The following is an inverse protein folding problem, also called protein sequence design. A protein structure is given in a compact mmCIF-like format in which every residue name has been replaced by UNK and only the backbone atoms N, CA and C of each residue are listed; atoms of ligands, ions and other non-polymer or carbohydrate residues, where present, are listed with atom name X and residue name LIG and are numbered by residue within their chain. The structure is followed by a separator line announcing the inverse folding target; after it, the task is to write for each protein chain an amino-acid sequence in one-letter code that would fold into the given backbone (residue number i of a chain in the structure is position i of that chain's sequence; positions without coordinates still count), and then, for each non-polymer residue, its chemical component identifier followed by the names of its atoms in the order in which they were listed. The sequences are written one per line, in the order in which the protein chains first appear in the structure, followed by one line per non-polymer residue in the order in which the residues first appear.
data_IF_128976389331
#
_entry.id   IF_128976389331
#
_cell.length_a   1.000
_cell.length_b   1.000
_cell.length_c   1.000
_cell.angle_alpha   90.00
_cell.angle_beta   90.00
_cell.angle_gamma   90.00
#
_symmetry.space_group_name_H-M   'P 1'
#
loop_
_entity.id
_entity.type
_entity.pdbx_description
1 polymer ?
#
# COMPACT_ATOMS: atom_id res chain seq x y z
N UNK A 1 -7.97 -17.41 -12.69
CA UNK A 1 -8.84 -16.36 -12.82
C UNK A 1 -9.83 -16.25 -13.79
N UNK A 2 -10.25 -17.41 -14.91
CA UNK A 2 -10.95 -17.62 -15.52
C UNK A 2 -12.18 -17.99 -15.40
N UNK A 3 -12.23 -18.52 -13.90
CA UNK A 3 -13.42 -19.01 -13.12
C UNK A 3 -14.03 -17.54 -12.12
N UNK A 4 -13.52 -16.94 -12.32
CA UNK A 4 -14.15 -15.33 -11.74
C UNK A 4 -15.53 -14.91 -12.69
N UNK A 5 -16.53 -14.25 -12.11
CA UNK A 5 -17.42 -13.60 -12.79
C UNK A 5 -16.94 -12.57 -13.41
N UNK A 6 -17.72 -11.66 -14.49
CA UNK A 6 -16.64 -10.94 -15.38
C UNK A 6 -16.99 -9.60 -14.07
N UNK A 7 -17.65 -9.64 -13.35
CA UNK A 7 -17.57 -8.12 -12.59
C UNK A 7 -16.27 -8.56 -11.59
N UNK A 8 -16.34 -9.69 -10.70
CA UNK A 8 -15.07 -9.68 -9.79
C UNK A 8 -13.88 -9.54 -10.60
N UNK A 9 -13.98 -10.35 -11.82
CA UNK A 9 -12.26 -9.82 -12.74
C UNK A 9 -12.07 -8.65 -12.82
N UNK A 10 -13.23 -7.94 -13.85
CA UNK A 10 -12.83 -6.24 -13.61
C UNK A 10 -12.27 -5.86 -11.86
N UNK A 11 -12.88 -5.99 -11.13
CA UNK A 11 -12.26 -5.20 -9.42
C UNK A 11 -11.38 -6.08 -8.95
N UNK A 12 -10.75 -7.28 -9.96
CA UNK A 12 -9.56 -7.89 -9.92
C UNK A 12 -8.36 -6.75 -10.75
N UNK A 13 -8.32 -6.97 -11.81
CA UNK A 13 -7.34 -5.63 -12.15
C UNK A 13 -7.82 -4.33 -12.13
N UNK A 14 -8.85 -3.84 -11.38
CA UNK A 14 -8.97 -2.47 -11.48
C UNK A 14 -7.78 -2.36 -9.65
N UNK A 15 -8.27 -3.32 -8.94
CA UNK A 15 -7.45 -3.21 -7.56
C UNK A 15 -6.00 -3.52 -7.92
N UNK A 16 -5.47 -4.61 -8.75
CA UNK A 16 -4.25 -4.55 -9.10
C UNK A 16 -3.52 -2.81 -9.42
N UNK A 17 -4.40 -2.24 -10.70
CA UNK A 17 -4.09 -1.36 -11.54
C UNK A 17 -3.61 0.09 -10.01
N UNK A 18 -4.74 0.16 -9.17
CA UNK A 18 -4.13 0.80 -8.21
C UNK A 18 -3.29 0.32 -7.28
N UNK A 19 -3.14 -0.80 -6.96
CA UNK A 19 -1.82 -1.36 -6.08
C UNK A 19 -0.91 -0.95 -6.85
N UNK A 20 -0.34 -1.18 -8.27
CA UNK A 20 0.72 -0.67 -9.06
C UNK A 20 1.03 0.92 -8.99
N UNK A 21 -0.14 1.58 -8.58
CA UNK A 21 0.31 2.69 -9.14
C UNK A 21 0.51 3.70 -7.52
N UNK A 22 0.06 2.85 -7.02
CA UNK A 22 0.08 3.60 -5.47
C UNK A 22 1.44 3.16 -4.65
N UNK A 23 1.92 1.64 -5.57
CA UNK A 23 3.18 1.68 -4.74
C UNK A 23 4.34 1.71 -5.56
N UNK A 24 4.06 2.34 -6.74
CA UNK A 24 5.02 3.01 -7.40
C UNK A 24 5.45 4.54 -7.14
N UNK A 25 4.30 5.34 -6.30
CA UNK A 25 4.19 6.57 -6.01
C UNK A 25 4.69 6.88 -4.34
N UNK A 26 4.15 5.82 -3.62
CA UNK A 26 4.65 5.25 -2.50
C UNK A 26 6.12 5.28 -2.24
N UNK A 27 6.94 4.57 -3.59
CA UNK A 27 7.98 3.86 -3.36
C UNK A 27 8.68 4.96 -3.77
N UNK A 28 8.76 6.03 -4.32
CA UNK A 28 8.79 7.66 -4.89
C UNK A 28 9.14 8.61 -3.56
N UNK A 29 8.15 8.49 -3.13
CA UNK A 29 7.78 9.60 -2.34
C UNK A 29 8.67 8.93 -0.96
N UNK A 30 8.91 8.05 -0.39
CA UNK A 30 9.46 7.22 0.34
C UNK A 30 10.89 7.31 -0.05
N UNK A 31 11.75 6.69 -0.90
CA UNK A 31 12.87 7.88 -1.52
C UNK A 31 13.41 8.97 -1.42
N UNK A 32 12.47 10.12 -1.51
CA UNK A 32 12.57 11.33 -1.49
C UNK A 32 13.15 11.25 0.26
N UNK A 33 12.34 10.64 1.26
CA UNK A 33 12.32 10.69 2.56
C UNK A 33 13.78 10.07 2.80
N UNK A 34 14.55 9.21 2.78
CA UNK A 34 15.44 8.67 2.61
C UNK A 34 16.62 9.22 2.21
N UNK A 35 16.43 10.46 1.85
CA UNK A 35 17.35 10.90 0.84
C UNK A 35 17.45 12.53 1.83
N UNK A 36 16.90 12.76 3.04
CA UNK A 36 16.42 14.14 3.51
C UNK A 36 15.77 14.73 3.22
N UNK A 37 14.66 14.30 2.39
CA UNK A 37 13.47 15.20 2.32
C UNK A 37 12.49 15.13 3.27
N UNK A 38 13.05 17.03 3.29
CA UNK A 38 11.28 17.62 4.14
C UNK A 38 10.14 16.81 3.57
N UNK A 39 9.55 16.33 4.62
CA UNK A 39 8.08 15.77 4.51
C UNK A 39 6.77 16.73 4.44
N UNK A 40 6.31 17.61 3.73
CA UNK A 40 4.78 18.59 4.07
C UNK A 40 3.76 17.98 4.42
N UNK A 41 3.45 17.61 5.69
CA UNK A 41 1.96 17.36 6.07
C UNK A 41 1.08 18.33 5.84
N UNK A 42 -0.16 17.29 5.93
CA UNK A 42 -1.34 18.11 5.46
C UNK A 42 -1.91 19.26 6.64
N UNK A 43 -1.46 19.36 7.62
CA UNK A 43 -1.82 20.35 8.25
C UNK A 43 -0.66 21.85 8.20
N UNK A 44 0.20 21.81 7.16
CA UNK A 44 0.92 22.68 6.57
C UNK A 44 2.25 22.62 7.33
N UNK A 45 2.58 22.07 8.45
CA UNK A 45 4.08 22.00 8.94
C UNK A 45 4.58 20.52 8.37
N UNK A 46 6.26 21.05 8.85
CA UNK A 46 7.11 20.44 8.03
C UNK A 46 7.97 19.54 8.78
N UNK A 47 7.94 18.04 8.76
CA UNK A 47 8.50 17.24 9.81
C UNK A 47 9.81 16.83 8.93
N UNK A 48 10.84 16.37 9.80
CA UNK A 48 12.15 15.74 9.84
C UNK A 48 11.82 14.16 9.81
N UNK A 49 11.63 13.69 8.96
CA UNK A 49 11.62 12.08 9.24
C UNK A 49 12.36 11.24 9.73
N UNK A 50 13.93 11.80 9.40
CA UNK A 50 15.04 11.49 10.61
C UNK A 50 14.81 11.21 11.82
N UNK A 51 13.67 12.50 12.55
CA UNK A 51 14.15 12.65 13.83
C UNK A 51 13.14 11.50 14.59
N UNK A 52 12.10 10.96 13.74
CA UNK A 52 10.79 10.27 13.41
C UNK A 52 11.39 8.72 13.61
N UNK A 53 12.18 8.23 13.88
CA UNK A 53 12.33 6.66 14.01
C UNK A 53 11.68 5.53 13.15
N UNK A 54 10.16 5.71 13.39
CA UNK A 54 9.25 5.09 13.20
C UNK A 54 8.64 5.26 11.86
N UNK A 55 8.54 6.61 11.44
CA UNK A 55 8.41 7.12 10.06
C UNK A 55 9.48 6.29 9.28
N UNK A 56 10.88 6.80 9.73
CA UNK A 56 12.13 6.08 8.74
C UNK A 56 12.16 5.04 8.46
N UNK A 57 11.48 3.73 9.45
CA UNK A 57 11.68 2.72 9.42
C UNK A 57 10.60 2.00 8.56
N UNK A 58 9.45 2.92 8.32
CA UNK A 58 8.72 2.51 7.25
C UNK A 58 8.93 3.07 5.87
N UNK A 59 9.62 4.16 5.96
CA UNK A 59 10.22 4.16 4.16
C UNK A 59 11.41 3.50 4.35
N UNK A 60 11.85 3.14 5.22
CA UNK A 60 13.04 1.89 4.50
C UNK A 60 12.41 0.43 4.23
N UNK A 61 11.87 0.15 4.79
CA UNK A 61 10.65 -0.99 4.48
C UNK A 61 10.32 -0.87 3.36
N UNK A 62 9.27 -0.05 2.84
CA UNK A 62 8.91 1.07 1.89
C UNK A 62 9.26 0.44 0.63
N UNK A 63 10.51 1.22 0.38
CA UNK A 63 11.45 1.52 -0.48
C UNK A 63 12.21 0.06 -0.80
N UNK A 64 12.48 -0.71 0.13
CA UNK A 64 13.47 -2.33 0.15
C UNK A 64 12.89 -3.55 -0.43
N UNK A 65 11.22 -3.36 0.67
CA UNK A 65 10.78 -4.16 0.26
C UNK A 65 9.71 -4.27 0.09
N UNK A 66 8.30 -3.71 0.73
CA UNK A 66 6.79 -3.55 0.36
C UNK A 66 6.78 -2.97 -1.04
N UNK A 67 7.12 -2.02 -1.79
CA UNK A 67 7.14 -1.29 -3.08
C UNK A 67 7.45 -2.16 -4.15
N UNK A 68 9.03 -2.81 -3.87
CA UNK A 68 9.47 -3.74 -4.75
C UNK A 68 8.74 -5.27 -4.73
N UNK A 69 8.42 -5.88 -3.90
CA UNK A 69 7.39 -6.98 -3.53
C UNK A 69 5.91 -6.21 -4.57
N UNK A 70 5.33 -5.43 -3.48
CA UNK A 70 4.49 -5.14 -4.99
C UNK A 70 4.27 -5.05 -6.27
N UNK A 71 5.28 -4.12 -6.51
CA UNK A 71 5.80 -4.00 -8.51
C UNK A 71 6.02 -5.39 -8.97
N UNK A 72 6.76 -5.86 -8.37
CA UNK A 72 7.14 -7.47 -8.96
C UNK A 72 5.63 -8.59 -8.92
N UNK A 73 5.01 -8.41 -7.82
CA UNK A 73 3.31 -8.68 -7.55
C UNK A 73 2.61 -8.69 -8.52
N UNK A 74 2.48 -7.19 -8.77
CA UNK A 74 1.42 -6.86 -9.73
C UNK A 74 2.08 -7.16 -11.33
N UNK A 75 3.35 -6.92 -11.80
CA UNK A 75 3.65 -7.54 -13.07
C UNK A 75 3.53 -9.26 -13.39
N UNK A 76 3.72 -9.79 -11.88
CA UNK A 76 3.51 -11.42 -12.29
C UNK A 76 2.37 -12.19 -12.28
N UNK A 77 1.20 -11.40 -11.41
CA UNK A 77 -0.12 -11.26 -11.77
C UNK A 77 -0.84 -11.29 -12.58
N UNK A 78 -0.57 -9.99 -13.77
CA UNK A 78 -0.45 -9.86 -15.07
C UNK A 78 -0.20 -10.46 -16.15
N UNK A 79 1.14 -11.12 -15.85
CA UNK A 79 1.87 -12.60 -16.68
C UNK A 79 1.13 -13.79 -16.17
N UNK A 80 0.27 -13.84 -15.42
CA UNK A 80 -0.93 -15.12 -15.05
C UNK A 80 0.34 -15.99 -14.19
N UNK A 81 0.92 -15.53 -13.42
CA UNK A 81 1.82 -16.42 -12.32
C UNK A 81 1.08 -16.25 -10.97
N UNK A 82 0.79 -17.54 -10.67
CA UNK A 82 0.21 -17.17 -9.61
C UNK A 82 1.00 -16.82 -7.89
N UNK A 83 2.59 -16.91 -8.05
CA UNK A 83 3.36 -16.12 -7.21
C UNK A 83 2.99 -14.65 -7.18
N UNK A 84 2.71 -14.18 -8.28
CA UNK A 84 2.04 -12.76 -7.99
C UNK A 84 0.98 -12.41 -6.79
N UNK A 85 0.07 -13.33 -6.88
CA UNK A 85 -0.91 -12.98 -6.41
C UNK A 85 -0.36 -13.20 -4.43
N UNK A 86 0.27 -14.33 -3.71
CA UNK A 86 0.83 -14.38 -3.07
C UNK A 86 1.81 -12.76 -2.62
N UNK A 87 2.77 -12.22 -3.18
CA UNK A 87 3.87 -11.44 -2.68
C UNK A 87 2.66 -10.06 -2.90
N UNK A 88 1.58 -9.88 -3.89
CA UNK A 88 0.59 -9.12 -3.30
C UNK A 88 -0.33 -9.02 -2.00
N UNK A 89 -0.51 -10.10 -1.69
CA UNK A 89 -1.24 -10.29 0.43
C UNK A 89 -0.11 -10.19 0.86
N UNK A 90 1.35 -10.06 0.84
CA UNK A 90 2.39 -9.42 1.78
C UNK A 90 2.16 -8.41 1.61
N UNK A 91 2.23 -7.65 0.51
CA UNK A 91 2.45 -5.95 0.49
C UNK A 91 0.97 -5.76 0.57
N UNK A 92 0.09 -6.12 1.06
CA UNK A 92 -1.26 -5.74 1.19
C UNK A 92 -1.35 -5.65 2.66
N UNK A 93 -0.82 -7.02 3.55
CA UNK A 93 -0.55 -6.75 4.96
C UNK A 93 0.61 -5.79 5.37
N UNK A 94 1.77 -5.54 4.90
CA UNK A 94 2.25 -4.48 5.20
C UNK A 94 1.70 -3.44 5.37
N UNK A 95 0.91 -3.12 3.76
CA UNK A 95 0.01 -1.40 3.82
C UNK A 95 -0.81 -1.29 4.75
N UNK A 96 -1.65 -2.34 5.33
CA UNK A 96 -2.19 -2.31 6.13
C UNK A 96 -1.96 -1.95 7.69
N UNK A 97 -0.86 -2.92 8.29
CA UNK A 97 0.28 -2.53 9.26
C UNK A 97 0.69 -1.15 9.26
N UNK A 98 1.03 -0.81 8.18
CA UNK A 98 1.80 0.77 7.93
C UNK A 98 1.06 1.99 8.15
N UNK A 99 0.00 1.56 7.10
CA UNK A 99 -0.84 2.76 7.19
C UNK A 99 -2.06 2.56 8.31
N UNK A 100 -2.68 1.70 8.86
CA UNK A 100 -2.66 1.38 10.35
C UNK A 100 -2.07 2.81 11.59
N UNK A 101 -0.73 2.36 11.62
CA UNK A 101 0.07 2.73 12.36
C UNK A 101 0.31 4.11 12.13
N UNK A 102 0.38 4.23 11.04
CA UNK A 102 0.72 6.27 10.30
C UNK A 102 -0.54 6.80 10.79
N UNK A 103 -1.62 6.37 10.56
CA UNK A 103 -2.66 6.63 10.78
C UNK A 103 -3.47 7.15 12.54
N UNK A 104 -3.11 5.83 13.29
CA UNK A 104 -3.17 5.81 14.49
C UNK A 104 -2.18 7.03 15.47
N UNK A 105 -0.79 7.37 14.76
CA UNK A 105 -0.02 8.21 15.38
C UNK A 105 -0.31 9.56 14.88
N UNK A 106 -0.87 9.96 14.20
CA UNK A 106 -1.30 11.34 13.24
C UNK A 106 -2.66 11.75 14.34
N UNK A 107 -3.70 11.28 13.95
CA UNK A 107 -4.95 11.36 15.40
C UNK A 107 -4.57 11.45 16.62
N UNK A 108 -3.47 10.96 17.26
CA UNK A 108 -3.06 10.53 18.67
C UNK A 108 -2.25 11.64 19.34
N UNK A 109 -1.26 12.09 18.26
CA UNK A 109 0.21 13.52 18.56
C UNK A 109 -0.07 14.53 17.75
N UNK A 110 -0.94 14.17 16.84
CA UNK A 110 -0.82 15.11 15.84
C UNK A 110 -2.17 16.22 15.65
N UNK A 111 -3.10 15.62 16.11
CA UNK A 111 -4.64 15.85 16.33
C UNK A 111 -5.18 16.90 14.84
N UNK A 112 -4.95 16.07 13.57
CA UNK A 112 -4.91 16.68 12.59
C UNK A 112 -6.53 17.06 11.43
N UNK A 113 -6.21 18.02 11.23
CA UNK A 113 -7.50 18.83 10.07
C UNK A 113 -7.73 17.04 9.57
N UNK A 114 -8.73 16.77 9.56
CA UNK A 114 -9.38 15.16 8.57
C UNK A 114 -9.82 16.34 6.97
N UNK A 115 -8.48 16.10 6.19
CA UNK A 115 -8.73 16.98 4.74
C UNK A 115 -8.92 15.43 4.11
N UNK A 116 -8.93 15.81 2.53
CA UNK A 116 -8.80 14.49 1.24
C UNK A 116 -7.72 14.25 1.43
N UNK A 117 -6.48 15.17 1.65
CA UNK A 117 -5.22 15.11 1.56
C UNK A 117 -4.71 14.13 2.59
N UNK A 118 -5.20 14.47 3.74
CA UNK A 118 -4.82 13.36 4.90
C UNK A 118 -5.29 12.03 4.55
N UNK A 119 -6.84 11.80 4.02
CA UNK A 119 -6.80 10.74 3.86
C UNK A 119 -6.63 9.70 2.33
N UNK A 120 -5.80 10.18 1.61
CA UNK A 120 -5.21 9.92 0.55
C UNK A 120 -4.22 9.45 1.58
N UNK A 121 -2.74 10.10 1.91
CA UNK A 121 -1.73 10.10 2.68
C UNK A 121 -2.06 8.79 3.73
N UNK A 122 -2.86 8.77 4.73
CA UNK A 122 -2.59 7.59 5.71
C UNK A 122 -3.53 7.01 6.08
N UNK A 123 -5.11 7.03 6.16
CA UNK A 123 -5.96 5.57 6.08
C UNK A 123 -5.72 4.78 4.26
N UNK A 124 -5.89 5.31 2.95
CA UNK A 124 -6.05 5.07 2.21
C UNK A 124 -5.07 3.72 1.45
N UNK A 125 -4.39 3.49 1.98
CA UNK A 125 -3.39 2.71 1.81
C UNK A 125 -4.24 0.90 2.89
N UNK A 126 -4.32 1.14 3.78
CA UNK A 126 -4.81 0.68 4.55
C UNK A 126 -6.63 -0.50 3.98
N UNK A 127 -6.92 1.12 3.18
CA UNK A 127 -8.08 0.45 2.82
C UNK A 127 -8.23 -0.17 1.54
N UNK A 128 -6.92 -0.13 0.74
CA UNK A 128 -6.79 -0.99 -0.49
C UNK A 128 -6.02 -2.27 0.22
N UNK A 129 -5.22 -2.42 0.43
CA UNK A 129 -4.57 -3.86 1.28
C UNK A 129 -5.83 -4.27 2.02
N UNK A 130 -6.60 -3.93 2.97
CA UNK A 130 -7.78 -5.14 3.28
C UNK A 130 -9.09 -5.45 1.99
N UNK A 131 -9.01 -4.23 1.22
CA UNK A 131 -9.70 -4.66 -0.03
C UNK A 131 -9.35 -5.84 -1.06
N UNK A 132 -7.77 -6.23 -0.93
CA UNK A 132 -6.86 -7.22 -2.07
C UNK A 132 -7.26 -8.28 -0.72
N UNK A 133 -6.90 -8.18 0.52
CA UNK A 133 -7.00 -9.70 1.38
C UNK A 133 -8.30 -10.01 1.42
N UNK A 134 -9.60 -8.84 1.85
CA UNK A 134 -10.76 -9.98 1.52
C UNK A 134 -11.05 -10.62 0.03
N UNK A 135 -10.47 -9.78 -0.83
CA UNK A 135 -10.88 -10.16 -2.57
C UNK A 135 -10.11 -11.81 -2.18
N UNK A 136 -8.64 -11.98 -1.61
CA UNK A 136 -7.97 -13.39 -1.84
C UNK A 136 -8.52 -14.39 -0.77
N UNK A 137 -9.32 -13.79 -0.06
CA UNK A 137 -9.89 -14.75 0.80
C UNK A 137 -10.97 -15.30 0.07
N UNK A 138 -12.22 -14.47 -0.41
CA UNK A 138 -13.46 -15.04 -0.87
C UNK A 138 -13.36 -15.87 -2.33
N UNK A 139 -12.07 -15.28 -2.69
CA UNK A 139 -11.85 -15.87 -3.97
C UNK A 139 -10.90 -16.81 -4.24
N UNK A 140 -10.10 -17.47 -2.97
CA UNK A 140 -8.84 -18.14 -3.29
C UNK A 140 -8.44 -18.92 -3.53
N UNK A 141 -9.55 -19.87 -4.46
CA UNK A 141 -9.60 -21.26 -5.22
C UNK A 141 -9.23 -20.54 -6.62
N UNK A 142 -10.06 -19.61 -7.19
CA UNK A 142 -9.82 -18.66 -8.52
C UNK A 142 -8.25 -18.64 -8.59
N UNK A 143 -7.59 -17.77 -7.51
CA UNK A 143 -6.50 -17.18 -7.25
C UNK A 143 -4.90 -18.16 -7.53
N UNK A 144 -5.42 -18.70 -6.66
CA UNK A 144 -4.16 -19.97 -6.26
C UNK A 144 -4.64 -21.28 -6.18
N UNK A 145 -5.42 -21.76 -6.94
CA UNK A 145 -5.47 -23.60 -6.40
C UNK A 145 -5.11 -23.70 -8.41
N UNK A 146 -4.52 -24.96 -8.64
CA UNK A 146 -4.12 -25.27 -9.81
C UNK A 146 -4.50 -25.32 -11.14
#
# INVERSE_FOLDING_TARGET
METLSTVWRWSLYGLLGIMGVLGLMVGWLQSRVLRGGVYHNPDGSNDDWHEQSVFYGIALADVFVSCPVNTAGVVMAFAGLRVGFYLLALASFWWVWANVMTTANSLKFHKPKITANWFFTFPLGALIGLAYILMTLVHFDALYAP
#
